data_IF_277639238727
#
_entry.id   IF_277639238727
#
_cell.length_a   1.000
_cell.length_b   1.000
_cell.length_c   1.000
_cell.angle_alpha   90.00
_cell.angle_beta   90.00
_cell.angle_gamma   90.00
#
_symmetry.space_group_name_H-M   'P 1'
#
loop_
_entity.id
_entity.type
_entity.pdbx_description
1 polymer ?
#
# COMPACT_ATOMS: atom_id res chain seq x y z
N UNK A 1 -40.58 -19.61 64.77
CA UNK A 1 -39.89 -19.94 63.23
C UNK A 1 -40.34 -19.00 62.00
N UNK A 2 -40.64 -17.62 62.94
CA UNK A 2 -40.67 -16.40 61.67
C UNK A 2 -39.85 -15.50 61.86
N UNK A 3 -39.16 -15.06 63.24
CA UNK A 3 -37.90 -14.03 63.56
C UNK A 3 -36.26 -14.51 62.67
N UNK A 4 -36.09 -16.32 62.74
CA UNK A 4 -35.31 -16.86 62.07
C UNK A 4 -35.00 -16.55 60.71
N UNK A 5 -36.01 -16.24 59.85
CA UNK A 5 -35.88 -15.91 58.62
C UNK A 5 -35.59 -14.13 58.34
N UNK A 6 -35.87 -13.54 59.27
CA UNK A 6 -35.51 -11.98 59.16
C UNK A 6 -34.20 -11.41 58.92
N UNK A 7 -33.53 -12.27 60.43
CA UNK A 7 -32.10 -11.96 60.20
C UNK A 7 -31.13 -12.75 59.28
N UNK A 8 -31.73 -14.02 58.70
CA UNK A 8 -31.58 -14.61 57.31
C UNK A 8 -30.98 -13.51 56.17
N UNK A 9 -32.04 -12.90 55.50
CA UNK A 9 -32.57 -12.33 55.25
C UNK A 9 -31.85 -10.88 54.89
N UNK A 10 -31.33 -10.65 56.08
CA UNK A 10 -30.88 -9.10 56.16
C UNK A 10 -29.46 -9.28 55.84
N UNK A 11 -28.74 -10.67 56.49
CA UNK A 11 -26.87 -10.77 56.32
C UNK A 11 -26.83 -11.06 54.70
N UNK A 12 -27.44 -11.46 54.18
CA UNK A 12 -27.30 -11.85 52.70
C UNK A 12 -27.46 -10.22 52.00
N UNK A 13 -28.44 -9.74 52.20
CA UNK A 13 -28.69 -7.84 51.45
C UNK A 13 -27.58 -7.29 52.22
N UNK A 14 -26.38 -7.44 53.20
CA UNK A 14 -25.49 -6.44 53.19
C UNK A 14 -24.28 -7.01 52.46
N UNK A 15 -24.41 -8.14 52.33
CA UNK A 15 -22.85 -8.47 51.43
C UNK A 15 -23.04 -8.18 50.21
N UNK A 16 -23.72 -7.85 49.59
CA UNK A 16 -24.37 -7.40 47.93
C UNK A 16 -23.65 -6.23 47.29
N UNK A 17 -23.38 -4.86 48.30
CA UNK A 17 -23.22 -3.69 48.31
C UNK A 17 -21.71 -3.36 48.18
N UNK A 18 -20.55 -3.76 48.58
CA UNK A 18 -19.15 -3.28 48.62
C UNK A 18 -18.62 -3.89 47.82
N UNK A 19 -18.34 -4.33 46.35
CA UNK A 19 -18.02 -4.25 45.51
C UNK A 19 -17.65 -3.05 44.15
N UNK A 20 -17.58 -2.09 44.44
CA UNK A 20 -17.36 -1.03 43.41
C UNK A 20 -15.80 -1.06 43.81
N UNK A 21 -14.84 -1.97 42.82
CA UNK A 21 -13.98 -1.97 42.37
C UNK A 21 -13.41 -0.51 41.58
N UNK A 22 -12.81 -0.01 42.10
CA UNK A 22 -12.27 1.13 41.21
C UNK A 22 -11.48 0.85 39.81
N UNK A 23 -12.37 1.49 38.72
CA UNK A 23 -11.74 0.60 37.44
C UNK A 23 -11.06 2.05 37.02
N UNK A 24 -9.53 1.38 37.20
CA UNK A 24 -8.34 2.67 37.23
C UNK A 24 -8.20 2.23 35.45
N UNK A 25 -8.83 3.41 34.85
CA UNK A 25 -7.89 3.75 33.41
C UNK A 25 -6.82 4.02 33.47
N UNK A 26 -6.33 2.90 32.13
CA UNK A 26 -4.74 2.93 32.09
C UNK A 26 -4.74 3.96 30.55
N UNK A 27 -4.00 4.88 30.73
CA UNK A 27 -4.00 5.59 29.22
C UNK A 27 -3.14 4.80 28.20
N UNK A 28 -4.57 4.49 27.34
CA UNK A 28 -3.98 3.90 26.44
C UNK A 28 -3.45 5.20 25.42
N UNK A 29 -2.09 4.69 25.42
CA UNK A 29 -1.06 5.33 24.48
C UNK A 29 -2.07 4.77 22.92
N UNK A 30 -2.49 5.15 22.32
CA UNK A 30 -2.95 4.67 20.82
C UNK A 30 -1.73 5.02 20.08
N UNK A 31 -1.26 3.77 19.62
CA UNK A 31 0.18 3.73 18.70
C UNK A 31 -0.69 3.68 18.02
N UNK A 32 -0.69 4.68 16.61
CA UNK A 32 -1.14 5.06 15.69
C UNK A 32 -0.77 4.10 14.64
N UNK A 33 -1.19 2.53 14.62
CA UNK A 33 -0.68 1.63 13.38
C UNK A 33 -0.80 2.41 11.84
N UNK A 34 0.18 2.71 11.39
CA UNK A 34 -0.31 3.07 9.93
C UNK A 34 -0.38 2.03 8.92
N UNK A 35 -1.73 1.28 9.11
CA UNK A 35 -1.91 0.09 8.05
C UNK A 35 -2.11 0.12 7.05
N UNK A 36 -1.49 1.20 6.37
CA UNK A 36 -1.28 1.90 5.04
C UNK A 36 -0.61 0.46 3.83
N UNK A 37 -0.70 0.16 3.01
CA UNK A 37 0.10 -0.39 2.67
C UNK A 37 1.18 0.41 1.83
N UNK A 38 2.68 -0.42 1.99
CA UNK A 38 3.86 0.12 1.57
C UNK A 38 4.31 -1.26 0.77
N UNK A 39 4.85 -0.81 -0.21
CA UNK A 39 5.51 -1.83 -0.83
C UNK A 39 6.99 -0.66 -1.70
N UNK A 40 8.31 -0.97 -2.10
CA UNK A 40 9.02 -0.84 -3.12
C UNK A 40 10.20 -2.10 -3.70
N UNK A 41 10.06 -1.84 -4.48
CA UNK A 41 10.99 -3.20 -5.76
C UNK A 41 11.52 -2.45 -6.51
N UNK A 42 12.89 -3.02 -6.83
CA UNK A 42 13.26 -2.91 -7.80
C UNK A 42 14.02 -4.17 -8.33
N UNK A 43 14.35 -4.56 -10.06
CA UNK A 43 15.44 -5.23 -10.56
C UNK A 43 15.85 -5.04 -11.86
N UNK A 44 16.78 -5.65 -11.98
CA UNK A 44 17.25 -4.95 -13.42
C UNK A 44 17.66 -6.62 -14.13
N UNK A 45 17.75 -6.80 -15.48
CA UNK A 45 18.23 -8.30 -16.30
C UNK A 45 19.74 -7.55 -17.16
N UNK A 46 20.15 -7.94 -17.15
CA UNK A 46 21.52 -7.78 -18.09
C UNK A 46 21.97 -8.98 -19.25
N UNK A 47 21.71 -9.22 -19.46
CA UNK A 47 22.02 -10.80 -20.25
C UNK A 47 22.60 -10.77 -21.74
N UNK A 48 24.04 -11.12 -21.56
CA UNK A 48 24.55 -10.79 -23.29
C UNK A 48 23.97 -11.84 -23.95
N UNK A 49 24.23 -13.15 -23.34
CA UNK A 49 23.97 -14.52 -24.11
C UNK A 49 22.13 -14.19 -25.00
N UNK A 50 21.25 -14.08 -24.00
CA UNK A 50 20.10 -13.49 -24.49
C UNK A 50 19.61 -12.15 -25.41
N UNK A 51 20.20 -11.12 -24.72
CA UNK A 51 20.46 -9.93 -25.79
C UNK A 51 19.20 -8.97 -24.60
N UNK A 52 18.60 -10.07 -23.42
CA UNK A 52 17.47 -9.51 -22.84
C UNK A 52 18.50 -7.86 -21.75
N UNK A 53 17.90 -6.81 -21.95
CA UNK A 53 18.55 -5.72 -21.48
C UNK A 53 17.10 -5.19 -20.77
N UNK A 54 16.78 -4.95 -19.50
CA UNK A 54 15.38 -4.54 -18.36
C UNK A 54 15.75 -3.74 -17.67
N UNK A 55 14.75 -2.92 -16.70
CA UNK A 55 15.10 -2.62 -15.66
C UNK A 55 13.59 -2.31 -15.12
N UNK A 56 13.30 -2.27 -13.99
CA UNK A 56 12.15 -1.72 -13.40
C UNK A 56 12.16 -1.23 -11.80
N UNK A 57 11.68 -0.39 -11.81
CA UNK A 57 11.23 0.06 -10.18
C UNK A 57 9.64 0.23 -9.80
N UNK A 58 9.49 0.23 -9.05
CA UNK A 58 7.73 0.34 -8.37
C UNK A 58 7.86 0.59 -6.97
N UNK A 59 7.10 1.81 -6.54
CA UNK A 59 7.01 2.13 -4.73
C UNK A 59 5.59 2.21 -5.12
N UNK A 60 5.33 1.67 -4.01
CA UNK A 60 3.57 2.06 -3.63
C UNK A 60 3.31 3.07 -2.36
N UNK A 61 2.66 3.68 -2.17
CA UNK A 61 2.15 4.23 -0.61
C UNK A 61 0.68 4.17 -0.56
N UNK A 62 0.14 3.42 0.28
CA UNK A 62 -1.05 3.50 0.77
C UNK A 62 -1.76 3.17 -0.57
N UNK A 63 -2.54 4.10 -1.50
CA UNK A 63 -3.76 4.03 -2.75
C UNK A 63 -2.48 4.86 -4.20
N UNK A 64 -1.27 5.10 -3.60
CA UNK A 64 -0.69 5.68 -4.45
C UNK A 64 0.22 4.60 -5.15
N UNK A 65 0.48 4.67 -6.41
CA UNK A 65 1.46 3.40 -7.13
C UNK A 65 2.15 4.52 -8.24
N UNK A 66 3.59 4.45 -8.21
CA UNK A 66 4.38 5.34 -8.95
C UNK A 66 5.36 3.85 -9.24
N UNK A 67 6.08 3.73 -11.06
CA UNK A 67 6.96 3.18 -11.75
C UNK A 67 7.77 3.57 -12.37
N UNK A 68 8.72 2.80 -12.79
CA UNK A 68 9.16 2.72 -14.42
C UNK A 68 9.67 1.44 -14.29
N UNK A 69 9.65 0.98 -16.17
CA UNK A 69 10.20 0.13 -16.52
C UNK A 69 11.08 0.45 -18.22
N UNK A 70 12.00 0.23 -18.14
CA UNK A 70 12.66 0.11 -19.34
C UNK A 70 13.36 -1.02 -19.79
N UNK A 71 13.07 -1.50 -21.33
CA UNK A 71 13.66 -2.63 -21.90
C UNK A 71 13.66 -2.23 -23.39
N UNK A 72 15.16 -2.90 -23.80
CA UNK A 72 15.34 -3.12 -25.29
C UNK A 72 14.49 -3.66 -26.40
N UNK A 73 13.63 -3.09 -27.20
CA UNK A 73 13.12 -3.63 -27.99
C UNK A 73 13.81 -4.53 -29.37
N UNK A 74 13.45 -5.47 -30.10
CA UNK A 74 13.96 -6.14 -30.82
C UNK A 74 14.30 -5.11 -32.28
N UNK A 75 14.37 -4.00 -32.18
CA UNK A 75 14.57 -3.44 -33.71
C UNK A 75 15.72 -1.80 -32.63
N UNK A 76 16.26 -2.16 -31.45
CA UNK A 76 17.82 -1.97 -30.96
C UNK A 76 17.05 -0.74 -30.03
N UNK A 77 16.02 -0.43 -29.97
CA UNK A 77 15.54 0.72 -28.62
C UNK A 77 15.34 0.44 -27.79
N UNK A 78 15.38 1.39 -26.70
CA UNK A 78 15.08 1.54 -25.62
C UNK A 78 13.59 1.77 -25.46
N UNK A 79 12.56 1.48 -24.91
CA UNK A 79 10.89 1.48 -24.23
C UNK A 79 11.61 2.14 -23.10
N UNK A 80 11.04 3.19 -22.76
CA UNK A 80 11.15 3.58 -21.27
C UNK A 80 9.61 4.11 -21.10
N UNK A 81 8.60 3.26 -20.09
CA UNK A 81 7.60 3.90 -19.48
C UNK A 81 7.90 4.28 -17.97
N UNK A 82 7.23 5.19 -17.69
CA UNK A 82 6.60 5.71 -16.52
C UNK A 82 5.57 5.99 -16.11
N UNK A 83 5.01 5.62 -14.89
CA UNK A 83 3.77 5.39 -14.40
C UNK A 83 3.37 5.13 -13.23
N UNK A 84 1.96 6.05 -13.50
CA UNK A 84 1.77 6.12 -11.71
C UNK A 84 -0.26 5.99 -11.90
N UNK A 85 -0.72 5.32 -10.62
CA UNK A 85 -1.88 5.51 -9.86
C UNK A 85 -1.88 5.98 -8.99
N UNK A 86 -3.44 6.82 -8.86
CA UNK A 86 -4.23 7.55 -7.97
C UNK A 86 -5.41 7.16 -8.19
N UNK A 87 -5.95 7.45 -6.76
CA UNK A 87 -7.45 6.97 -6.79
C UNK A 87 -8.66 7.69 -7.47
N UNK A 88 -8.21 9.08 -7.46
CA UNK A 88 -8.98 10.42 -8.08
C UNK A 88 -8.81 10.30 -9.55
N UNK A 89 -7.46 10.20 -10.38
CA UNK A 89 -7.28 10.60 -11.34
C UNK A 89 -6.88 9.10 -12.10
N UNK A 90 -6.83 7.59 -11.97
CA UNK A 90 -6.38 6.49 -12.13
C UNK A 90 -5.11 6.23 -12.56
N UNK A 91 -4.97 5.25 -13.66
CA UNK A 91 -4.05 4.77 -14.37
C UNK A 91 -3.17 6.05 -15.19
N UNK A 92 -2.22 6.07 -15.43
CA UNK A 92 -1.52 7.02 -16.75
C UNK A 92 0.03 6.82 -16.57
N UNK A 93 0.79 6.49 -17.98
CA UNK A 93 1.32 6.03 -18.09
C UNK A 93 1.99 7.31 -19.37
N UNK A 94 3.34 7.39 -19.13
CA UNK A 94 4.38 8.17 -19.99
C UNK A 94 5.26 7.07 -20.91
N UNK A 95 4.64 6.79 -22.26
CA UNK A 95 6.20 5.79 -23.21
C UNK A 95 6.84 7.07 -24.03
N UNK A 96 8.11 6.42 -23.61
CA UNK A 96 9.15 6.86 -24.73
C UNK A 96 9.50 5.68 -25.33
N UNK A 97 10.39 6.20 -26.42
CA UNK A 97 11.28 5.53 -27.30
C UNK A 97 12.43 6.25 -27.56
N UNK A 98 13.43 5.52 -27.70
CA UNK A 98 15.00 5.87 -27.62
C UNK A 98 15.65 5.26 -28.58
N UNK A 99 16.13 5.75 -29.34
CA UNK A 99 17.08 4.97 -30.60
C UNK A 99 18.53 5.07 -29.78
N UNK A 100 18.71 4.14 -29.42
CA UNK A 100 20.46 3.79 -28.80
C UNK A 100 21.40 4.11 -30.12
N UNK A 101 22.13 5.19 -29.91
CA UNK A 101 23.35 5.47 -30.73
C UNK A 101 23.38 6.78 -31.73
N UNK A 102 21.86 7.45 -31.58
CA UNK A 102 21.64 8.36 -31.90
C UNK A 102 21.91 10.08 -31.20
N UNK A 103 22.57 10.57 -31.29
CA UNK A 103 23.34 12.24 -30.46
C UNK A 103 21.85 13.04 -31.03
N UNK A 104 20.59 12.53 -31.12
CA UNK A 104 19.90 13.47 -31.48
C UNK A 104 18.65 13.20 -30.47
N UNK A 105 17.93 14.21 -29.77
CA UNK A 105 16.87 13.59 -28.93
C UNK A 105 15.92 12.96 -29.47
N UNK A 106 15.33 12.26 -29.87
CA UNK A 106 14.36 11.32 -29.98
C UNK A 106 13.12 11.93 -30.06
N UNK A 107 12.12 12.28 -31.18
CA UNK A 107 10.54 13.07 -31.11
C UNK A 107 9.67 11.90 -29.74
N UNK A 108 9.35 13.03 -28.94
CA UNK A 108 8.43 12.43 -27.72
C UNK A 108 6.87 11.70 -28.58
N UNK A 109 7.05 10.83 -29.04
CA UNK A 109 5.69 9.53 -28.74
C UNK A 109 4.99 9.37 -28.07
N UNK A 110 3.95 10.21 -27.18
CA UNK A 110 3.62 9.78 -25.86
C UNK A 110 2.57 9.30 -25.92
N UNK A 111 2.63 7.74 -26.52
CA UNK A 111 1.41 6.73 -26.44
C UNK A 111 0.84 6.46 -25.38
N UNK A 112 0.04 7.51 -24.56
CA UNK A 112 -1.09 7.39 -23.45
C UNK A 112 -1.93 6.11 -23.45
N UNK A 113 -1.68 5.40 -22.98
CA UNK A 113 -2.59 3.86 -22.83
C UNK A 113 -3.62 4.23 -22.12
N UNK A 114 -5.12 3.62 -22.87
CA UNK A 114 -6.36 3.90 -22.45
C UNK A 114 -6.29 3.12 -20.87
N UNK A 115 -6.93 4.00 -20.03
CA UNK A 115 -7.44 3.51 -18.76
C UNK A 115 -7.88 2.37 -18.57
N UNK A 116 -7.79 1.32 -17.81
CA UNK A 116 -8.43 0.15 -17.97
C UNK A 116 -10.06 0.57 -17.65
N UNK A 117 -10.81 -0.42 -17.96
CA UNK A 117 -12.01 0.14 -17.75
C UNK A 117 -12.55 -0.35 -16.76
N UNK A 118 -13.12 0.40 -15.97
CA UNK A 118 -13.47 0.06 -14.37
C UNK A 118 -14.52 -0.67 -14.70
N UNK A 119 -14.44 -2.24 -13.64
CA UNK A 119 -15.71 -3.26 -13.76
C UNK A 119 -16.16 -3.01 -12.73
#
# INVERSE_FOLDING_TARGET
>A
MKFLCIVTVCVLSVCATLISASVIEHPTIELIEDNTPHYEFQYSVHDVHTGDVKDQFEHRRGDYVTGRYSLIEPDGNRRVVEYSSDPLLGFSAQVRRELLGSPHPVAQTVEEWPAPANH
#
